data_IF_150654494747
#
_entry.id   IF_150654494747
#
_cell.length_a   1.000
_cell.length_b   1.000
_cell.length_c   1.000
_cell.angle_alpha   90.00
_cell.angle_beta   90.00
_cell.angle_gamma   90.00
#
_symmetry.space_group_name_H-M   'P 1'
#
loop_
_entity.id
_entity.type
_entity.pdbx_description
1 polymer ?
#
# COMPACT_ATOMS: atom_id res chain seq x y z
N UNK A 1 -13.39 -30.22 1.63
CA UNK A 1 -14.20 -28.91 2.17
C UNK A 1 -13.32 -28.59 3.17
N UNK A 2 -12.32 -27.66 2.87
CA UNK A 2 -11.24 -27.22 3.79
C UNK A 2 -11.94 -25.94 4.96
N UNK A 3 -12.65 -26.38 5.71
CA UNK A 3 -12.73 -24.93 7.06
C UNK A 3 -11.70 -23.88 7.19
N UNK A 4 -12.49 -23.06 6.15
CA UNK A 4 -11.87 -21.58 6.53
C UNK A 4 -12.21 -20.58 7.34
N UNK A 5 -11.36 -20.97 8.47
CA UNK A 5 -11.80 -19.93 9.78
C UNK A 5 -11.90 -18.36 9.96
N UNK A 6 -11.19 -18.49 8.48
CA UNK A 6 -11.00 -16.63 8.50
C UNK A 6 -12.32 -15.74 7.62
N UNK A 7 -13.07 -17.14 6.77
CA UNK A 7 -14.28 -16.67 5.97
C UNK A 7 -15.58 -15.80 6.92
N UNK A 8 -15.28 -16.27 7.88
CA UNK A 8 -16.87 -15.65 8.83
C UNK A 8 -16.65 -14.49 9.32
N UNK A 9 -15.01 -13.32 9.35
CA UNK A 9 -14.84 -12.36 9.98
C UNK A 9 -14.88 -10.98 8.69
N UNK A 10 -15.65 -10.98 7.71
CA UNK A 10 -16.20 -9.91 7.21
C UNK A 10 -15.39 -9.62 5.81
N UNK A 11 -14.04 -9.77 5.48
CA UNK A 11 -13.12 -9.58 4.55
C UNK A 11 -11.91 -10.42 4.22
N UNK A 12 -12.80 -10.92 3.19
CA UNK A 12 -11.24 -12.14 2.40
C UNK A 12 -10.28 -10.99 2.10
N UNK A 13 -8.66 -11.22 2.61
CA UNK A 13 -7.77 -10.57 1.87
C UNK A 13 -7.06 -10.69 0.45
N UNK A 14 -6.76 -9.68 0.33
CA UNK A 14 -6.31 -9.92 -1.57
C UNK A 14 -5.24 -10.83 -1.58
N UNK A 15 -5.59 -11.90 -2.63
CA UNK A 15 -4.71 -13.59 -3.17
C UNK A 15 -3.65 -13.84 -1.56
N UNK A 16 -4.61 -13.76 -1.09
CA UNK A 16 -3.59 -14.34 0.85
C UNK A 16 -3.29 -15.08 0.91
N UNK A 17 -3.37 -16.53 0.30
CA UNK A 17 -2.69 -17.66 -0.66
C UNK A 17 -1.67 -17.66 -1.20
N UNK A 18 -1.70 -16.66 -2.24
CA UNK A 18 -0.37 -16.23 -2.94
C UNK A 18 0.74 -15.73 -2.28
N UNK A 19 -0.37 -14.72 -1.27
CA UNK A 19 0.93 -13.78 -0.75
C UNK A 19 1.58 -14.96 0.28
N UNK A 20 1.40 -15.74 1.30
CA UNK A 20 1.78 -16.66 1.82
C UNK A 20 2.86 -17.96 1.11
N UNK A 21 2.34 -18.26 -0.51
CA UNK A 21 3.17 -18.70 -0.78
C UNK A 21 4.27 -18.08 -1.37
N UNK A 22 4.37 -16.87 -1.67
CA UNK A 22 5.85 -16.20 -2.10
C UNK A 22 6.38 -16.33 -0.87
N UNK A 23 6.05 -15.68 0.08
CA UNK A 23 7.15 -15.26 1.29
C UNK A 23 7.31 -16.74 2.39
N UNK A 24 6.24 -18.30 1.84
CA UNK A 24 6.62 -19.74 2.44
C UNK A 24 8.55 -19.82 2.44
N UNK A 25 9.00 -19.61 0.99
CA UNK A 25 10.40 -20.36 1.43
C UNK A 25 11.64 -19.45 2.05
N UNK A 26 11.38 -18.34 2.13
CA UNK A 26 11.71 -17.38 3.05
C UNK A 26 11.52 -17.77 4.51
N UNK A 27 10.30 -18.05 4.72
CA UNK A 27 10.19 -18.57 6.01
C UNK A 27 10.33 -19.80 6.56
N UNK A 28 10.47 -20.69 5.74
CA UNK A 28 11.21 -22.40 6.25
C UNK A 28 12.42 -22.07 5.96
N UNK A 29 13.61 -20.70 5.74
CA UNK A 29 14.70 -20.58 5.34
C UNK A 29 14.98 -19.96 6.82
N UNK A 30 14.55 -18.96 7.23
CA UNK A 30 14.37 -18.61 8.64
C UNK A 30 14.10 -19.17 10.01
N UNK A 31 13.33 -20.06 9.79
CA UNK A 31 13.05 -20.89 10.78
C UNK A 31 12.13 -20.76 11.90
N UNK A 32 12.68 -20.76 13.14
CA UNK A 32 11.97 -20.12 14.04
C UNK A 32 12.18 -18.53 14.76
N UNK A 33 13.34 -18.15 13.69
CA UNK A 33 13.64 -16.55 13.74
C UNK A 33 13.06 -15.87 12.08
N UNK A 34 11.96 -16.27 11.57
CA UNK A 34 11.50 -15.81 10.70
C UNK A 34 10.59 -15.05 11.10
N UNK A 35 10.57 -13.24 10.65
CA UNK A 35 9.81 -12.21 11.05
C UNK A 35 9.56 -11.98 9.60
N UNK A 36 8.21 -11.65 9.92
CA UNK A 36 7.40 -11.19 8.32
C UNK A 36 7.31 -9.64 9.21
N UNK A 37 7.38 -8.66 8.34
CA UNK A 37 6.32 -6.96 8.61
C UNK A 37 5.36 -6.85 7.16
N UNK A 38 4.31 -6.88 7.83
CA UNK A 38 3.35 -6.45 7.37
C UNK A 38 3.15 -4.50 7.19
N UNK A 39 3.81 -4.68 6.17
CA UNK A 39 3.95 -2.87 6.48
C UNK A 39 2.27 -2.14 6.00
N UNK A 40 1.04 -2.73 6.17
CA UNK A 40 -0.19 -2.34 5.45
C UNK A 40 -1.59 -3.43 6.36
N UNK A 41 -1.06 -2.91 7.76
CA UNK A 41 -1.69 -4.09 8.60
C UNK A 41 -3.12 -4.40 8.39
N UNK A 42 -3.99 -2.88 7.93
CA UNK A 42 -5.42 -2.52 8.14
C UNK A 42 -5.58 -3.37 9.46
N UNK A 43 -6.97 -4.04 8.80
CA UNK A 43 -7.74 -4.87 9.56
C UNK A 43 -6.88 -6.53 10.41
N UNK A 44 -5.90 -6.20 9.60
CA UNK A 44 -4.88 -7.80 10.15
C UNK A 44 -5.14 -8.83 9.62
N UNK A 45 -6.16 -9.15 8.17
CA UNK A 45 -6.18 -10.37 7.35
C UNK A 45 -5.20 -11.15 6.91
N UNK A 46 -3.83 -10.50 6.34
CA UNK A 46 -3.28 -11.00 6.10
C UNK A 46 -2.14 -11.46 7.26
N UNK A 47 -2.03 -10.86 8.05
CA UNK A 47 -1.49 -11.15 9.59
C UNK A 47 -2.23 -12.32 9.82
N UNK A 48 -3.31 -12.07 10.33
CA UNK A 48 -3.64 -13.49 10.59
C UNK A 48 -3.54 -15.12 9.83
N UNK A 49 -3.66 -14.75 8.63
CA UNK A 49 -3.18 -15.73 7.76
C UNK A 49 -1.82 -16.56 7.89
N UNK A 50 -0.54 -15.53 7.56
CA UNK A 50 0.65 -15.52 8.23
C UNK A 50 0.54 -16.41 9.52
N UNK A 51 0.34 -15.53 10.34
CA UNK A 51 0.55 -16.55 11.87
C UNK A 51 -0.06 -18.16 12.34
N UNK A 52 -1.42 -18.07 11.05
CA UNK A 52 -2.33 -19.51 11.19
C UNK A 52 -1.20 -20.24 10.23
N UNK A 53 -0.60 -19.96 9.10
CA UNK A 53 0.43 -20.51 8.44
C UNK A 53 1.57 -21.16 8.78
N UNK A 54 1.91 -20.02 9.14
CA UNK A 54 3.79 -20.53 9.69
C UNK A 54 3.42 -20.32 11.47
N UNK A 55 3.80 -21.07 12.07
CA UNK A 55 3.29 -21.44 13.87
C UNK A 55 4.52 -20.74 14.46
N UNK A 56 5.61 -20.74 13.65
CA UNK A 56 6.62 -20.45 14.45
C UNK A 56 7.12 -19.34 13.91
N UNK A 57 6.80 -18.73 13.18
CA UNK A 57 6.89 -16.88 12.52
C UNK A 57 6.31 -16.08 13.91
N UNK A 58 7.06 -14.47 14.08
CA UNK A 58 6.86 -13.68 14.25
C UNK A 58 5.95 -12.53 12.95
N UNK A 59 5.16 -11.72 13.45
CA UNK A 59 4.78 -10.67 12.42
C UNK A 59 4.85 -9.22 13.15
N UNK A 60 5.52 -8.26 12.55
CA UNK A 60 5.61 -7.09 12.69
C UNK A 60 4.49 -6.46 11.98
N UNK A 61 3.24 -6.05 12.38
CA UNK A 61 2.35 -5.45 11.90
C UNK A 61 2.00 -4.15 12.13
N UNK A 62 2.50 -3.29 10.68
CA UNK A 62 2.19 -1.35 10.52
C UNK A 62 1.03 -0.79 10.31
N UNK A 63 0.32 0.16 10.84
CA UNK A 63 -0.62 1.05 10.41
C UNK A 63 -0.24 1.84 10.79
N UNK A 64 -0.29 3.00 10.29
CA UNK A 64 -0.57 4.92 10.56
C UNK A 64 -1.82 4.92 11.46
N UNK A 65 -3.18 4.27 11.23
CA UNK A 65 -4.94 4.55 10.99
C UNK A 65 -4.72 4.10 12.66
N UNK A 66 -4.54 4.47 14.14
CA UNK A 66 -5.39 4.24 14.89
C UNK A 66 -6.24 2.84 15.40
N UNK A 67 -7.64 3.08 14.52
CA UNK A 67 -8.47 2.75 14.38
C UNK A 67 -8.47 0.70 13.74
N UNK A 68 -7.48 1.02 12.36
CA UNK A 68 -7.31 -0.04 12.14
C UNK A 68 -6.14 -0.96 13.08
N UNK A 69 -5.20 -0.18 14.00
CA UNK A 69 -4.50 -0.72 14.51
C UNK A 69 -5.18 -1.45 15.89
N UNK A 70 -6.39 -0.69 16.59
CA UNK A 70 -6.73 -1.22 17.32
C UNK A 70 -7.94 -2.50 17.38
N UNK A 71 -8.49 -2.69 16.05
CA UNK A 71 -9.01 -3.84 15.13
C UNK A 71 -8.60 -4.48 15.38
N UNK A 72 -7.06 -4.42 14.34
CA UNK A 72 -5.96 -5.46 13.89
C UNK A 72 -5.61 -6.35 15.77
N UNK A 73 -5.07 -5.97 16.47
CA UNK A 73 -4.63 -5.75 17.79
C UNK A 73 -5.68 -7.05 18.27
N UNK A 74 -7.14 -6.60 18.54
CA UNK A 74 -8.09 -7.21 18.84
C UNK A 74 -8.28 -8.53 18.13
N UNK A 75 -8.25 -8.67 17.29
CA UNK A 75 -8.20 -9.69 15.76
C UNK A 75 -7.27 -11.01 16.27
N UNK A 76 -6.13 -10.44 16.28
CA UNK A 76 -5.19 -11.06 16.73
C UNK A 76 -4.07 -11.20 17.88
N UNK A 77 -5.13 -11.30 19.11
CA UNK A 77 -4.85 -11.34 20.18
C UNK A 77 -4.62 -12.73 20.85
N UNK A 78 -5.22 -13.90 20.23
CA UNK A 78 -5.06 -15.47 19.89
C UNK A 78 -3.70 -15.25 19.49
N UNK A 79 -2.90 -14.60 18.81
CA UNK A 79 -1.29 -15.25 18.96
C UNK A 79 -0.55 -14.61 19.42
N UNK A 80 -0.48 -14.05 20.71
CA UNK A 80 0.32 -13.26 21.97
C UNK A 80 1.10 -12.35 21.39
N UNK A 81 2.55 -13.11 21.90
CA UNK A 81 4.05 -12.25 21.30
C UNK A 81 4.25 -12.57 20.28
N UNK A 82 3.56 -13.46 19.14
CA UNK A 82 3.96 -13.60 17.98
C UNK A 82 3.65 -12.33 16.61
N UNK A 83 2.78 -11.55 17.65
CA UNK A 83 2.31 -10.41 16.99
C UNK A 83 2.66 -8.99 17.91
N UNK A 84 3.15 -8.02 16.81
CA UNK A 84 3.69 -7.07 17.59
C UNK A 84 3.21 -5.88 16.50
N UNK A 85 2.05 -4.96 17.09
CA UNK A 85 1.84 -3.83 16.42
C UNK A 85 2.74 -2.56 16.44
N UNK A 86 2.49 -1.82 15.77
CA UNK A 86 3.16 -0.68 15.31
C UNK A 86 2.45 0.36 14.82
N UNK A 87 2.10 1.25 15.64
CA UNK A 87 1.62 2.97 15.22
C UNK A 87 2.49 3.20 14.46
N UNK A 88 2.59 3.57 13.21
CA UNK A 88 3.22 4.29 12.31
C UNK A 88 3.23 4.34 10.70
N UNK A 89 3.70 4.97 9.81
CA UNK A 89 3.50 5.10 8.36
C UNK A 89 4.19 3.96 8.01
N UNK A 90 4.42 3.50 6.96
CA UNK A 90 4.73 1.78 7.13
C UNK A 90 6.76 2.19 6.43
N UNK A 91 6.95 3.20 5.81
CA UNK A 91 8.27 3.81 5.58
C UNK A 91 9.44 4.13 6.77
N UNK A 92 8.67 4.12 8.10
CA UNK A 92 9.43 4.19 9.27
C UNK A 92 10.15 3.00 9.81
N UNK A 93 9.44 1.83 9.47
CA UNK A 93 10.11 0.58 9.54
C UNK A 93 11.23 0.46 9.65
N UNK A 94 12.34 1.50 9.26
CA UNK A 94 13.65 1.40 9.72
C UNK A 94 14.25 2.16 10.88
N UNK A 95 13.65 2.94 10.99
CA UNK A 95 13.53 3.87 12.48
C UNK A 95 12.89 3.20 13.65
N UNK A 96 11.98 2.26 13.82
CA UNK A 96 11.45 1.42 14.14
C UNK A 96 12.33 0.18 14.63
N UNK A 97 12.55 -0.38 13.44
CA UNK A 97 13.12 -1.18 13.99
C UNK A 97 14.52 -1.18 14.47
N UNK A 98 15.42 -0.37 14.31
CA UNK A 98 16.53 0.25 15.35
C UNK A 98 16.10 0.42 16.59
N UNK A 99 15.06 1.17 16.96
CA UNK A 99 14.74 1.78 18.34
C UNK A 99 14.09 0.53 19.61
N UNK A 100 13.02 -0.05 18.58
CA UNK A 100 12.04 -1.11 19.44
C UNK A 100 13.05 -2.34 20.05
N UNK A 101 12.80 -2.43 21.52
CA UNK A 101 13.13 -3.43 21.99
C UNK A 101 12.65 -5.36 21.90
N UNK A 102 11.51 -5.04 21.94
CA UNK A 102 10.62 -6.25 21.70
C UNK A 102 10.92 -7.21 20.76
N UNK A 103 11.14 -8.83 20.96
CA UNK A 103 11.98 -9.80 20.33
C UNK A 103 11.93 -10.16 19.07
N UNK A 104 11.11 -9.68 18.36
CA UNK A 104 11.28 -9.50 16.78
C UNK A 104 11.99 -8.86 15.97
N UNK A 105 12.19 -7.39 16.84
CA UNK A 105 12.97 -6.49 16.75
C UNK A 105 14.71 -6.60 16.50
N UNK A 106 14.79 -7.47 17.70
CA UNK A 106 16.32 -8.32 18.00
C UNK A 106 16.54 -8.95 16.82
N UNK A 107 15.56 -9.42 16.43
CA UNK A 107 15.51 -11.01 15.63
C UNK A 107 16.07 -10.53 14.29
N UNK A 108 15.30 -9.04 13.60
CA UNK A 108 15.46 -8.05 12.59
C UNK A 108 17.07 -7.68 12.61
N UNK A 109 17.25 -7.37 13.75
CA UNK A 109 18.76 -6.66 13.76
C UNK A 109 19.98 -7.73 13.76
N UNK A 110 19.48 -8.56 14.32
CA UNK A 110 20.79 -9.94 13.99
C UNK A 110 20.48 -11.11 12.58
N UNK A 111 19.48 -10.69 12.58
CA UNK A 111 19.16 -11.85 10.62
C UNK A 111 18.43 -11.25 9.45
N UNK A 112 17.93 -10.39 9.87
CA UNK A 112 17.11 -9.68 8.89
C UNK A 112 15.78 -9.65 8.69
N UNK A 113 15.06 -9.07 7.86
CA UNK A 113 13.44 -9.70 7.58
C UNK A 113 13.28 -11.07 7.23
N UNK A 114 13.26 -11.75 6.81
CA UNK A 114 12.63 -12.75 6.05
C UNK A 114 11.25 -12.55 5.09
N UNK A 115 10.40 -12.21 5.38
CA UNK A 115 9.06 -11.78 4.55
C UNK A 115 8.66 -10.33 5.08
N UNK A 116 8.45 -9.80 3.73
CA UNK A 116 7.77 -8.16 3.67
C UNK A 116 6.52 -8.21 2.81
N UNK A 117 5.44 -7.65 3.27
CA UNK A 117 4.21 -7.74 2.22
C UNK A 117 3.58 -5.61 2.82
N UNK A 118 3.27 -5.46 1.86
CA UNK A 118 3.14 -3.65 1.56
C UNK A 118 1.67 -4.51 0.08
N UNK A 119 0.12 -4.49 0.86
CA UNK A 119 -0.27 -4.05 0.40
C UNK A 119 -1.20 -2.96 0.10
N UNK A 120 -0.77 -2.04 -0.81
CA UNK A 120 -0.81 -0.64 -1.20
C UNK A 120 -2.23 0.10 -1.34
N UNK A 121 -2.74 1.00 -0.88
CA UNK A 121 -4.01 1.54 -1.04
C UNK A 121 -4.68 2.07 0.14
N UNK A 122 -6.06 1.67 0.24
CA UNK A 122 -6.82 2.47 0.82
C UNK A 122 -7.22 0.56 1.69
N UNK A 123 -7.54 0.84 2.89
CA UNK A 123 -8.37 -0.51 3.57
C UNK A 123 -9.56 -0.55 3.06
N UNK A 124 -10.08 -1.81 3.57
CA UNK A 124 -11.88 -2.01 3.28
C UNK A 124 -12.37 -1.59 4.60
N UNK A 125 -11.78 -0.91 5.86
CA UNK A 125 -12.59 -0.36 6.68
C UNK A 125 -12.39 1.51 6.24
N UNK A 126 -11.35 1.90 5.96
CA UNK A 126 -11.41 3.26 5.88
C UNK A 126 -12.30 3.46 4.49
N UNK A 127 -12.70 2.51 3.56
CA UNK A 127 -13.86 2.86 2.51
C UNK A 127 -15.48 2.70 2.92
N UNK A 128 -15.04 1.72 4.14
CA UNK A 128 -16.57 1.51 4.64
C UNK A 128 -17.35 2.55 5.77
N UNK A 129 -16.12 3.43 6.06
CA UNK A 129 -16.43 4.62 7.53
C UNK A 129 -16.64 5.64 6.51
N UNK A 130 -18.16 6.15 5.89
CA UNK A 130 -18.58 6.96 5.40
C UNK A 130 -18.29 7.93 5.55
N UNK A 131 -18.29 8.85 7.48
CA UNK A 131 -17.92 9.90 7.66
C UNK A 131 -15.94 10.07 7.22
N UNK A 132 -15.34 9.45 6.99
CA UNK A 132 -13.61 9.51 6.47
C UNK A 132 -13.70 10.18 5.23
N UNK A 133 -14.73 10.44 4.33
CA UNK A 133 -14.69 11.33 3.20
C UNK A 133 -13.78 10.38 2.19
N UNK A 134 -13.50 9.03 2.12
CA UNK A 134 -12.73 8.59 0.98
C UNK A 134 -13.45 7.95 0.14
N UNK A 135 -15.28 7.75 0.51
CA UNK A 135 -15.84 7.59 -1.02
C UNK A 135 -16.82 8.23 -1.39
N UNK A 136 -16.96 8.56 -2.70
CA UNK A 136 -17.72 9.70 -3.02
C UNK A 136 -19.38 9.14 -3.33
N UNK A 137 -19.61 8.05 -2.51
CA UNK A 137 -20.87 7.88 -2.84
C UNK A 137 -22.21 8.34 -1.81
N UNK A 138 -21.46 8.71 -0.71
CA UNK A 138 -22.30 9.11 0.15
C UNK A 138 -21.40 10.59 0.41
N UNK A 139 -22.03 11.11 0.99
CA UNK A 139 -22.07 12.66 1.43
C UNK A 139 -20.93 12.43 3.10
N UNK A 140 -20.28 13.24 2.86
CA UNK A 140 -19.32 12.89 4.24
C UNK A 140 -18.50 14.23 4.23
N UNK A 141 -17.71 14.84 5.18
CA UNK A 141 -16.73 15.80 5.55
C UNK A 141 -15.41 15.28 4.72
N UNK A 142 -15.01 16.07 3.88
CA UNK A 142 -13.78 16.32 2.56
C UNK A 142 -12.99 15.99 3.68
N UNK A 143 -12.67 15.08 4.39
CA UNK A 143 -11.09 14.73 5.65
C UNK A 143 -10.06 13.63 5.04
N UNK A 144 -10.59 12.64 4.22
CA UNK A 144 -9.21 11.50 3.78
C UNK A 144 -7.95 11.35 4.35
N UNK A 145 -7.68 11.51 5.87
CA UNK A 145 -6.59 11.64 6.50
C UNK A 145 -6.69 10.04 7.07
N UNK A 146 -5.71 9.42 6.11
CA UNK A 146 -5.71 7.56 7.02
C UNK A 146 -5.09 8.17 8.71
N UNK A 147 -4.16 8.86 8.91
CA UNK A 147 -3.58 9.06 10.43
C UNK A 147 -4.93 10.60 10.85
N UNK A 148 -5.26 10.66 11.67
CA UNK A 148 -6.17 11.53 12.01
C UNK A 148 -5.73 12.62 13.25
N UNK A 149 -4.38 12.55 13.17
CA UNK A 149 -3.36 13.42 13.67
C UNK A 149 -2.87 14.22 13.18
N UNK A 150 -2.44 13.93 11.97
CA UNK A 150 -2.36 14.98 10.63
C UNK A 150 -3.30 16.25 10.40
N UNK A 151 -2.47 17.31 10.16
CA UNK A 151 -3.49 18.59 10.19
C UNK A 151 -4.40 19.00 8.58
N UNK A 152 -2.96 18.63 7.67
CA UNK A 152 -4.02 18.36 6.29
C UNK A 152 -5.14 17.42 5.99
N UNK A 153 -6.46 17.99 5.53
CA UNK A 153 -7.32 17.43 5.05
C UNK A 153 -7.81 17.82 3.69
N UNK A 154 -8.33 16.92 2.76
CA UNK A 154 -9.14 17.27 1.34
C UNK A 154 -9.54 18.21 1.02
N UNK A 155 -10.59 18.72 2.17
CA UNK A 155 -11.10 20.25 2.66
C UNK A 155 -9.51 21.43 2.16
N UNK A 156 -8.72 21.38 3.55
CA UNK A 156 -7.62 22.34 3.00
C UNK A 156 -7.02 22.00 1.73
N UNK A 157 -6.83 21.31 1.12
CA UNK A 157 -6.66 20.78 -0.28
C UNK A 157 -7.03 21.54 -1.12
N UNK A 158 -8.34 21.57 -1.17
CA UNK A 158 -9.55 22.61 -2.25
C UNK A 158 -9.02 23.59 -1.87
N UNK A 159 -9.49 24.15 -0.52
CA UNK A 159 -9.77 26.03 0.29
C UNK A 159 -7.91 26.84 0.03
N UNK A 160 -7.44 25.78 0.27
CA UNK A 160 -5.69 26.63 0.42
C UNK A 160 -4.76 26.47 -1.14
N UNK A 161 -5.24 25.12 -1.95
CA UNK A 161 -4.29 24.80 -3.11
C UNK A 161 -4.18 25.95 -4.29
N UNK A 162 -3.06 26.33 -4.47
CA UNK A 162 -3.26 27.96 -5.75
C UNK A 162 -3.97 26.45 -6.97
N UNK A 163 -4.02 27.00 -8.38
CA UNK A 163 -4.58 26.83 -9.39
C UNK A 163 -3.30 25.69 -9.75
N UNK A 164 -2.00 25.86 -9.80
CA UNK A 164 -1.24 25.06 -10.27
C UNK A 164 -0.82 24.00 -10.01
N UNK A 165 -0.79 23.79 -7.99
CA UNK A 165 -0.90 22.76 -7.49
C UNK A 165 -2.09 21.93 -7.65
N UNK A 166 -3.84 22.37 -7.88
CA UNK A 166 -4.81 21.66 -8.00
C UNK A 166 -4.50 20.52 -9.06
N UNK A 167 -4.21 21.60 -10.00
CA UNK A 167 -4.24 20.81 -11.58
C UNK A 167 -2.91 20.36 -11.46
N UNK A 168 -2.11 20.25 -11.04
CA UNK A 168 -0.88 19.16 -11.09
C UNK A 168 -1.00 17.67 -10.13
N UNK A 169 -1.76 18.05 -9.27
CA UNK A 169 -1.88 16.89 -8.23
C UNK A 169 -2.86 16.07 -9.30
N UNK A 170 -3.95 16.77 -9.73
CA UNK A 170 -5.55 16.18 -10.19
C UNK A 170 -4.56 15.16 -11.90
N UNK A 171 -3.86 15.88 -12.26
CA UNK A 171 -3.04 15.51 -13.18
C UNK A 171 -2.35 14.48 -12.88
N UNK A 172 -1.55 14.91 -12.31
CA UNK A 172 -0.16 13.29 -12.36
C UNK A 172 -1.15 12.43 -11.02
N UNK A 173 -1.93 12.51 -9.76
CA UNK A 173 -2.59 11.23 -9.17
C UNK A 173 -3.60 11.10 -9.42
N UNK A 174 -4.54 11.81 -10.28
CA UNK A 174 -6.04 10.95 -10.56
C UNK A 174 -5.43 10.76 -12.17
N UNK A 175 -4.37 11.05 -13.05
CA UNK A 175 -4.86 10.84 -14.36
C UNK A 175 -5.82 11.62 -15.16
N UNK A 176 -6.21 13.01 -14.79
CA UNK A 176 -7.30 13.91 -14.94
C UNK A 176 -6.71 14.76 -16.04
N UNK A 177 -7.78 14.30 -16.59
CA UNK A 177 -8.00 15.17 -17.91
C UNK A 177 -8.39 16.13 -18.47
N UNK A 178 -9.33 16.67 -17.44
CA UNK A 178 -9.70 18.43 -17.39
C UNK A 178 -9.41 18.76 -16.15
N UNK A 179 -7.76 18.24 -15.31
CA UNK A 179 -7.38 18.99 -14.27
C UNK A 179 -7.25 20.72 -14.20
N UNK A 180 -7.12 21.08 -15.38
CA UNK A 180 -6.85 22.90 -15.45
C UNK A 180 -8.29 22.94 -15.23
N UNK A 181 -9.10 22.37 -15.99
CA UNK A 181 -10.69 22.95 -15.82
C UNK A 181 -11.38 22.86 -14.03
N UNK A 182 -11.42 21.83 -13.71
CA UNK A 182 -11.27 21.46 -12.88
C UNK A 182 -10.84 22.31 -11.44
N UNK A 183 -9.93 22.94 -11.77
CA UNK A 183 -8.68 23.67 -10.85
C UNK A 183 -9.29 24.28 -10.82
N UNK A 184 -9.76 25.00 -11.97
CA UNK A 184 -10.38 26.88 -12.08
C UNK A 184 -11.22 27.17 -11.76
N UNK A 185 -12.41 25.76 -11.67
CA UNK A 185 -13.82 25.25 -10.80
C UNK A 185 -13.76 25.50 -9.82
N UNK A 186 -12.81 25.06 -9.20
CA UNK A 186 -12.19 24.72 -7.46
C UNK A 186 -12.50 26.24 -6.93
N UNK A 187 -10.87 26.97 -7.62
CA UNK A 187 -11.17 27.95 -7.20
C UNK A 187 -12.34 29.09 -7.60
N UNK A 188 -12.79 29.13 -8.45
CA UNK A 188 -14.13 30.06 -8.54
C UNK A 188 -15.24 30.01 -7.47
N UNK A 189 -15.70 28.64 -7.23
CA UNK A 189 -16.63 28.34 -6.30
C UNK A 189 -16.08 28.48 -4.64
N UNK A 190 -14.98 28.47 -4.46
CA UNK A 190 -14.50 28.54 -2.96
C UNK A 190 -14.70 29.65 -2.67
N UNK A 191 -14.28 30.77 -3.59
CA UNK A 191 -14.64 31.87 -3.07
C UNK A 191 -15.73 32.42 -2.54
N UNK A 192 -16.50 31.91 -3.37
CA UNK A 192 -18.43 31.94 -2.78
C UNK A 192 -18.93 30.92 -1.06
N UNK A 193 -18.38 29.95 -1.37
CA UNK A 193 -18.15 28.89 -0.14
C UNK A 193 -17.26 28.31 -0.13
N UNK A 194 -16.41 27.96 1.11
CA UNK A 194 -15.43 26.41 1.16
C UNK A 194 -16.04 25.40 0.87
N UNK A 195 -15.13 24.65 0.28
CA UNK A 195 -15.33 22.90 0.46
C UNK A 195 -14.97 22.11 1.31
N UNK A 196 -16.17 21.25 2.10
CA UNK A 196 -16.23 21.26 3.20
C UNK A 196 -17.37 19.48 3.46
N UNK A 197 -17.81 19.36 2.27
CA UNK A 197 -18.46 17.59 1.92
C UNK A 197 -18.16 17.42 0.56
N UNK A 198 -17.89 16.30 0.50
CA UNK A 198 -17.68 15.03 -0.74
C UNK A 198 -19.05 15.52 -1.99
N UNK A 199 -20.39 15.63 -0.91
CA UNK A 199 -21.66 15.76 -2.46
C UNK A 199 -21.47 16.94 -3.08
N UNK A 200 -20.78 18.39 -2.85
CA UNK A 200 -20.49 19.36 -3.14
C UNK A 200 -19.25 19.56 -4.24
N UNK A 201 -18.44 18.46 -3.96
CA UNK A 201 -17.34 18.44 -4.92
C UNK A 201 -17.77 17.52 -5.59
N UNK A 202 -18.55 16.51 -5.52
CA UNK A 202 -19.16 15.70 -7.09
C UNK A 202 -19.96 16.42 -7.43
N UNK A 203 -20.94 17.07 -7.48
CA UNK A 203 -21.81 18.15 -7.83
C UNK A 203 -21.13 19.02 -8.82
N UNK A 204 -19.61 19.70 -8.77
CA UNK A 204 -18.81 20.51 -9.43
C UNK A 204 -18.47 19.30 -10.57
N UNK A 205 -17.81 18.67 -10.18
CA UNK A 205 -16.98 17.52 -11.22
C UNK A 205 -18.40 17.29 -12.11
N UNK A 206 -19.35 17.00 -12.17
CA UNK A 206 -20.70 16.40 -12.79
C UNK A 206 -20.36 17.55 -13.57
N UNK A 207 -21.00 18.92 -12.98
CA UNK A 207 -21.31 20.54 -14.31
C UNK A 207 -19.62 20.64 -14.87
N UNK A 208 -18.66 20.49 -14.63
CA UNK A 208 -17.22 20.70 -15.17
C UNK A 208 -16.83 19.68 -16.54
N UNK A 209 -16.98 18.09 -15.79
CA UNK A 209 -16.99 16.92 -16.44
C UNK A 209 -17.46 17.21 -17.39
N UNK A 210 -17.38 16.92 -19.22
CA UNK A 210 -18.41 16.77 -20.19
C UNK A 210 -18.87 15.60 -20.17
N UNK A 211 -20.27 15.34 -20.90
CA UNK A 211 -21.27 14.31 -20.21
C UNK A 211 -20.87 13.11 -21.18
N UNK A 212 -20.19 13.53 -22.37
CA UNK A 212 -19.88 12.23 -23.14
C UNK A 212 -18.90 11.60 -22.82
N UNK A 213 -17.59 12.12 -21.61
CA UNK A 213 -16.44 12.07 -21.36
C UNK A 213 -16.97 10.66 -20.03
N UNK A 214 -17.98 11.08 -19.34
CA UNK A 214 -18.58 10.81 -17.99
C UNK A 214 -19.22 9.16 -18.64
N UNK A 215 -20.08 8.97 -19.95
CA UNK A 215 -20.72 7.75 -20.17
C UNK A 215 -19.44 6.45 -20.42
N UNK A 216 -18.07 6.97 -20.79
CA UNK A 216 -17.28 5.66 -20.91
C UNK A 216 -16.07 5.72 -20.05
N UNK A 217 -15.79 6.40 -18.78
CA UNK A 217 -14.50 6.59 -17.82
C UNK A 217 -14.83 6.08 -16.49
N UNK A 218 -16.19 5.31 -16.62
CA UNK A 218 -16.70 5.58 -14.92
C UNK A 218 -17.35 6.56 -13.73
N UNK A 219 -17.11 6.73 -12.65
CA UNK A 219 -17.92 7.74 -12.26
C UNK A 219 -16.98 8.87 -11.84
N UNK A 220 -17.00 10.17 -12.45
CA UNK A 220 -16.58 11.38 -12.71
C UNK A 220 -15.43 11.86 -11.29
N UNK A 221 -15.79 11.56 -10.12
CA UNK A 221 -15.34 11.89 -9.05
C UNK A 221 -13.90 10.96 -8.63
N UNK A 222 -13.89 9.63 -9.63
CA UNK A 222 -13.08 8.97 -8.89
C UNK A 222 -11.67 8.95 -8.81
N UNK A 223 -11.25 9.69 -10.30
CA UNK A 223 -10.06 10.58 -10.14
C UNK A 223 -9.16 11.73 -9.26
N UNK A 224 -10.49 12.48 -9.59
CA UNK A 224 -10.10 13.56 -8.27
C UNK A 224 -10.35 12.68 -6.61
N UNK A 225 -11.36 12.16 -6.19
CA UNK A 225 -10.96 11.58 -4.81
C UNK A 225 -9.14 10.70 -4.81
N UNK A 226 -9.26 10.25 -5.72
CA UNK A 226 -7.80 9.32 -5.96
C UNK A 226 -6.67 9.98 -5.87
N UNK A 227 -6.57 11.54 -6.50
CA UNK A 227 -5.54 12.57 -5.98
C UNK A 227 -5.78 13.36 -5.16
N UNK A 228 -6.60 13.46 -4.37
CA UNK A 228 -6.56 14.22 -3.25
C UNK A 228 -6.31 13.43 -2.07
N UNK A 229 -6.74 11.96 -1.95
CA UNK A 229 -6.32 11.17 -0.91
C UNK A 229 -4.95 10.56 -1.27
N UNK A 230 -4.10 10.57 -2.40
CA UNK A 230 -2.60 10.29 -2.24
C UNK A 230 -2.36 11.62 -2.36
N UNK A 231 -2.67 12.82 -2.33
CA UNK A 231 -1.87 14.16 -1.97
C UNK A 231 -2.14 14.26 -0.03
N UNK A 232 -3.18 13.98 0.24
CA UNK A 232 -3.50 14.27 2.18
C UNK A 232 -2.64 12.99 2.25
N UNK A 233 -2.17 12.05 1.90
CA UNK A 233 -1.80 10.85 2.78
C UNK A 233 -0.31 10.76 2.30
N UNK A 234 0.66 11.75 1.08
CA UNK A 234 1.22 11.19 0.52
C UNK A 234 2.13 9.86 0.44
N UNK A 235 0.69 9.15 -0.04
CA UNK A 235 1.04 7.59 -0.47
C UNK A 235 1.98 7.41 -1.39
N UNK A 236 2.66 7.94 -2.20
CA UNK A 236 3.57 7.70 -3.23
C UNK A 236 4.91 7.74 -2.91
N UNK A 237 5.40 9.14 -2.05
CA UNK A 237 6.28 9.29 -1.13
C UNK A 237 6.78 8.26 -0.57
N UNK A 238 5.50 7.45 0.28
CA UNK A 238 5.88 6.68 1.40
C UNK A 238 6.69 5.02 0.62
N UNK A 239 5.79 4.94 -0.28
CA UNK A 239 6.41 3.81 -1.31
C UNK A 239 7.74 4.12 -1.47
N UNK A 240 7.84 4.90 -2.45
CA UNK A 240 9.30 5.40 -2.75
C UNK A 240 10.63 5.19 -1.27
N UNK A 241 10.23 5.90 -0.30
CA UNK A 241 10.70 5.77 0.71
C UNK A 241 11.02 4.45 1.72
N UNK A 242 10.38 3.26 1.67
CA UNK A 242 10.12 2.22 2.23
C UNK A 242 10.72 1.34 1.00
N UNK A 243 10.69 1.24 -0.46
CA UNK A 243 11.67 0.07 -0.87
C UNK A 243 13.11 0.26 -0.67
N UNK A 244 13.71 1.08 -0.54
CA UNK A 244 15.20 1.38 0.14
C UNK A 244 15.48 0.28 1.18
N UNK A 245 14.41 0.71 1.96
CA UNK A 245 14.34 0.45 3.38
C UNK A 245 14.10 -0.77 3.84
N UNK A 246 13.25 -0.81 3.05
CA UNK A 246 12.62 -2.85 3.39
C UNK A 246 13.82 -3.60 2.73
N UNK A 247 14.27 -3.49 1.60
CA UNK A 247 15.47 -4.36 0.86
C UNK A 247 16.62 -4.44 1.76
N UNK A 248 16.96 -3.36 2.36
CA UNK A 248 17.97 -2.91 3.07
C UNK A 248 17.69 -3.84 4.35
N UNK A 249 16.37 -4.33 4.88
CA UNK A 249 16.42 -4.67 5.97
C UNK A 249 16.22 -6.22 5.93
N UNK A 250 15.60 -7.13 4.61
CA UNK A 250 15.51 -8.36 4.60
C UNK A 250 17.21 -8.66 4.38
N UNK A 251 17.05 -10.05 5.53
CA UNK A 251 18.13 -10.89 5.36
C UNK A 251 18.35 -12.03 3.76
N UNK A 252 19.65 -12.27 4.00
CA UNK A 252 19.87 -12.84 2.84
C UNK A 252 18.79 -14.17 2.70
N UNK A 253 18.09 -13.93 1.57
CA UNK A 253 17.17 -15.65 0.89
C UNK A 253 15.49 -14.69 1.31
N UNK A 254 15.68 -13.52 2.20
CA UNK A 254 14.40 -12.89 2.47
C UNK A 254 13.42 -12.79 1.61
N UNK A 255 12.37 -12.22 1.70
CA UNK A 255 11.48 -11.89 0.10
C UNK A 255 10.90 -10.06 0.68
N UNK A 256 10.97 -9.82 -0.23
CA UNK A 256 9.72 -8.40 -0.07
C UNK A 256 8.50 -8.73 -1.17
N UNK A 257 7.39 -8.22 -0.98
CA UNK A 257 6.22 -8.18 -1.67
C UNK A 257 5.69 -6.86 -1.95
N UNK A 258 4.87 -6.29 -2.68
CA UNK A 258 4.42 -5.68 -3.09
C UNK A 258 2.86 -5.81 -3.95
N UNK A 259 2.06 -5.24 -3.17
CA UNK A 259 0.63 -5.39 -3.93
C UNK A 259 0.16 -3.62 -4.38
N UNK A 260 0.26 -3.33 -5.20
CA UNK A 260 -0.79 -2.02 -6.08
C UNK A 260 -1.56 -2.05 -6.66
N UNK A 261 -2.49 -1.73 -6.46
CA UNK A 261 -4.28 -1.36 -7.18
C UNK A 261 -3.87 -0.06 -8.26
N UNK A 262 -3.06 0.88 -8.45
CA UNK A 262 -2.91 1.67 -9.06
C UNK A 262 -1.35 1.93 -9.88
N UNK A 263 -1.71 2.43 -11.05
CA UNK A 263 -0.44 2.53 -12.54
C UNK A 263 0.78 3.45 -11.66
N UNK A 264 0.55 3.80 -10.38
CA UNK A 264 1.46 4.71 -9.96
C UNK A 264 2.77 4.39 -9.34
N UNK A 265 1.75 3.81 -8.19
CA UNK A 265 2.14 2.84 -7.58
C UNK A 265 3.23 1.72 -7.70
N UNK A 266 2.63 0.44 -8.91
CA UNK A 266 3.19 -0.15 -9.88
C UNK A 266 3.98 0.24 -10.56
N UNK A 267 4.35 1.55 -10.85
CA UNK A 267 5.59 2.62 -11.70
C UNK A 267 7.00 2.30 -10.81
N UNK A 268 6.83 2.96 -9.78
CA UNK A 268 7.26 2.75 -8.58
C UNK A 268 7.91 1.84 -8.37
N UNK A 269 7.52 0.68 -7.78
CA UNK A 269 8.10 -0.45 -7.64
C UNK A 269 8.74 -1.16 -8.55
N UNK A 270 8.01 -1.27 -9.27
CA UNK A 270 8.58 -2.16 -11.10
C UNK A 270 9.99 -1.48 -11.24
N UNK A 271 10.49 -0.33 -11.20
CA UNK A 271 11.15 0.67 -11.01
C UNK A 271 12.17 0.42 -10.38
N UNK A 272 12.18 0.33 -8.74
CA UNK A 272 13.09 0.15 -8.11
C UNK A 272 13.44 -1.48 -8.13
N UNK A 273 12.63 -2.54 -8.34
CA UNK A 273 12.94 -3.24 -8.27
C UNK A 273 13.93 -4.26 -9.78
N UNK A 274 13.48 -3.16 -10.67
CA UNK A 274 14.51 -3.11 -11.90
C UNK A 274 16.01 -3.05 -11.89
N UNK A 275 16.10 -2.18 -10.78
CA UNK A 275 17.42 -2.07 -10.44
C UNK A 275 17.87 -2.50 -9.44
N UNK A 276 16.94 -3.05 -8.67
CA UNK A 276 17.71 -4.41 -7.78
C UNK A 276 18.36 -5.21 -8.47
N UNK A 277 17.05 -6.14 -9.36
CA UNK A 277 17.42 -7.05 -10.31
C UNK A 277 18.26 -6.89 -11.71
N UNK A 278 18.69 -5.76 -12.20
CA UNK A 278 19.85 -5.89 -13.03
C UNK A 278 21.06 -6.25 -12.67
N UNK A 279 21.84 -6.83 -13.69
CA UNK A 279 23.13 -6.63 -13.43
C UNK A 279 23.81 -5.40 -13.89
N UNK A 280 24.42 -4.85 -13.19
CA UNK A 280 25.55 -3.74 -13.67
C UNK A 280 26.46 -3.82 -14.45
N UNK A 281 26.50 -5.27 -14.96
CA UNK A 281 27.72 -5.17 -15.80
C UNK A 281 27.60 -4.62 -17.06
N UNK A 282 28.66 -4.19 -17.86
CA UNK A 282 28.40 -3.18 -18.75
C UNK A 282 28.25 -4.00 -19.72
N UNK A 283 26.74 -3.89 -20.91
CA UNK A 283 26.17 -4.40 -21.90
C UNK A 283 27.52 -4.94 -22.95
N UNK A 284 27.24 -6.32 -23.43
CA UNK A 284 28.16 -6.82 -24.68
C UNK A 284 29.07 -7.69 -23.88
N UNK A 285 28.97 -8.34 -22.53
CA UNK A 285 29.65 -9.28 -21.94
C UNK A 285 29.22 -10.38 -21.95
N UNK A 286 30.33 -11.39 -21.87
CA UNK A 286 29.45 -12.92 -21.65
C UNK A 286 28.80 -13.06 -21.10
N UNK A 287 29.28 -12.60 -19.51
CA UNK A 287 28.91 -13.06 -18.25
C UNK A 287 29.13 -11.80 -17.51
N UNK A 288 28.56 -11.83 -16.45
CA UNK A 288 28.77 -10.84 -15.08
C UNK A 288 30.24 -10.91 -14.68
N UNK A 289 30.53 -9.23 -14.46
CA UNK A 289 31.57 -9.20 -14.08
C UNK A 289 31.37 -9.35 -12.67
N UNK A 290 32.98 -10.00 -11.40
CA UNK A 290 32.63 -9.58 -10.24
C UNK A 290 32.28 -8.39 -9.75
N UNK A 291 31.68 -8.77 -8.41
CA UNK A 291 30.66 -7.42 -7.83
C UNK A 291 29.91 -7.02 -8.21
N UNK A 292 29.67 -6.96 -10.13
CA UNK A 292 28.05 -6.59 -10.60
C UNK A 292 26.88 -7.62 -10.57
N UNK A 293 26.85 -8.42 -10.01
CA UNK A 293 25.72 -9.56 -10.42
C UNK A 293 24.95 -8.65 -9.60
N UNK A 294 23.74 -8.86 -9.85
CA UNK A 294 22.43 -8.52 -9.39
C UNK A 294 21.89 -9.28 -7.45
N UNK A 295 22.02 -8.50 -6.52
CA UNK A 295 21.99 -8.28 -5.19
C UNK A 295 20.27 -9.11 -4.96
N UNK A 296 19.59 -8.88 -5.80
CA UNK A 296 18.27 -9.60 -5.74
C UNK A 296 17.89 -10.31 -7.25
N UNK A 297 16.50 -11.23 -6.72
CA UNK A 297 15.91 -12.03 -7.87
C UNK A 297 14.65 -11.69 -8.04
N UNK A 298 13.76 -11.70 -9.04
CA UNK A 298 12.46 -11.17 -9.46
C UNK A 298 11.86 -12.53 -8.45
N UNK A 299 11.17 -12.87 -7.76
CA UNK A 299 10.57 -14.28 -7.68
C UNK A 299 8.86 -13.97 -8.37
N UNK A 300 8.34 -12.81 -9.01
CA UNK A 300 7.13 -13.45 -9.42
C UNK A 300 7.60 -12.75 -11.39
N UNK A 301 6.78 -13.21 -12.05
CA UNK A 301 6.88 -13.11 -13.31
C UNK A 301 6.09 -11.86 -14.27
N UNK A 302 6.85 -10.88 -13.85
CA UNK A 302 6.65 -9.20 -14.38
C UNK A 302 5.44 -9.07 -12.75
N UNK A 303 4.39 -8.18 -13.46
CA UNK A 303 3.14 -8.23 -12.62
C UNK A 303 2.16 -9.03 -12.56
N UNK A 304 2.04 -10.15 -11.59
CA UNK A 304 1.33 -10.59 -11.19
C UNK A 304 -0.26 -10.38 -10.89
N UNK A 305 -1.06 -10.84 -11.84
CA UNK A 305 -2.71 -10.56 -11.58
C UNK A 305 -3.53 -11.64 -10.92
N UNK A 306 -4.49 -11.34 -9.95
CA UNK A 306 -5.64 -11.64 -9.55
C UNK A 306 -5.75 -13.03 -10.71
N UNK A 307 -6.48 -14.29 -10.11
CA UNK A 307 -7.09 -14.68 -11.29
C UNK A 307 -8.93 -14.38 -11.20
N UNK A 308 -9.23 -15.02 -12.43
CA UNK A 308 -10.68 -14.76 -12.52
C UNK A 308 -11.42 -15.25 -11.47
N UNK A 309 -11.26 -16.24 -11.32
CA UNK A 309 -12.00 -16.97 -9.42
C UNK A 309 -11.69 -16.06 -8.11
N UNK A 310 -10.28 -15.33 -8.10
CA UNK A 310 -10.07 -14.93 -7.20
C UNK A 310 -10.77 -13.33 -7.45
N UNK A 311 -11.34 -12.61 -8.28
CA UNK A 311 -11.60 -11.46 -8.57
C UNK A 311 -13.30 -12.01 -8.39
N UNK A 312 -14.20 -12.77 -8.85
CA UNK A 312 -15.24 -13.34 -8.80
C UNK A 312 -15.92 -12.97 -7.50
N UNK A 313 -14.95 -14.02 -6.59
CA UNK A 313 -14.67 -14.13 -5.38
C UNK A 313 -14.88 -12.90 -4.29
N UNK A 314 -14.07 -12.20 -5.11
CA UNK A 314 -13.13 -10.58 -4.45
C UNK A 314 -12.99 -9.49 -5.52
N UNK A 315 -14.05 -8.67 -6.04
CA UNK A 315 -13.88 -8.03 -6.96
C UNK A 315 -13.17 -6.76 -6.71
N UNK A 316 -11.98 -6.50 -5.68
CA UNK A 316 -11.30 -5.73 -4.93
C UNK A 316 -9.93 -6.30 -5.96
N UNK A 317 -9.57 -7.40 -6.02
CA UNK A 317 -8.46 -7.76 -6.27
C UNK A 317 -8.66 -7.42 -8.16
N UNK A 318 -9.43 -7.43 -9.00
CA UNK A 318 -9.58 -6.71 -10.28
C UNK A 318 -8.42 -5.97 -10.67
N UNK A 319 -8.19 -5.06 -9.89
CA UNK A 319 -6.92 -4.16 -10.56
C UNK A 319 -5.36 -4.20 -9.96
N UNK A 320 -5.26 -5.78 -8.97
CA UNK A 320 -4.25 -5.88 -8.13
C UNK A 320 -2.77 -6.38 -9.24
N UNK A 321 -1.59 -5.81 -8.81
CA UNK A 321 -0.84 -5.87 -9.34
C UNK A 321 0.31 -6.16 -8.70
N UNK A 322 0.86 -7.80 -8.09
CA UNK A 322 2.19 -8.04 -7.60
C UNK A 322 3.32 -8.39 -8.27
N UNK A 323 4.54 -7.56 -7.34
CA UNK A 323 5.23 -7.94 -7.70
C UNK A 323 6.31 -8.16 -6.19
N UNK A 324 7.32 -9.09 -6.60
CA UNK A 324 8.50 -9.75 -5.37
C UNK A 324 9.88 -9.83 -5.75
N UNK A 325 10.37 -9.45 -4.89
CA UNK A 325 11.98 -9.88 -5.00
C UNK A 325 12.18 -10.58 -4.00
N UNK A 326 13.72 -11.15 -4.11
CA UNK A 326 14.05 -11.82 -2.94
C UNK A 326 15.81 -11.15 -2.86
N UNK A 327 16.12 -11.72 -1.80
CA UNK A 327 17.48 -11.07 -1.43
C UNK A 327 18.51 -12.28 -1.88
N UNK A 328 19.46 -11.88 -2.65
CA UNK A 328 20.38 -13.19 -2.61
C UNK A 328 21.33 -13.19 -1.98
N UNK A 329 22.54 -11.58 -1.81
CA UNK A 329 23.37 -11.19 -1.04
C UNK A 329 23.41 -10.12 -0.52
N UNK A 330 24.36 -9.83 0.69
CA UNK A 330 24.57 -8.73 1.47
C UNK A 330 25.21 -7.31 0.44
N UNK A 331 24.62 -6.43 0.44
CA UNK A 331 25.40 -4.91 -0.06
C UNK A 331 26.81 -5.18 0.71
N UNK A 332 27.52 -4.94 0.08
CA UNK A 332 29.17 -4.60 0.30
C UNK A 332 29.56 -3.05 0.97
#
# INVERSE_FOLDING_TARGET
MDFDPVANRGHVPVMRNRMAELLAPAVEQFGDHAVIVDGTLGAGGHTEYFLSTFPNAFVIGIDRDPHALAAATERLAQFGDRFVPVQARFDAIGEVAASDERVPFDIVRERGVAGALFDLGVSSMQLDQEKRGFAYKTDAPLDMRMDTTQSLTAADVLNTYSHGDLARILKTYGDERFAGKIARAILQQREREPFTTSARLVELLYDTIPAATRRSGGHPAKRTFQALRIEVNRELEAVERVLPVITDLLGVGGRAVFMSYQSLEDKIVKAAFRELTESKTPPGLPMDLPGTQPLFRSITSGAEKASKTEIEHNPRAASVRVRGVEKLAQSN
#
